data_IF_327979185064
#
_entry.id   IF_327979185064
#
_cell.length_a   1.000
_cell.length_b   1.000
_cell.length_c   1.000
_cell.angle_alpha   90.00
_cell.angle_beta   90.00
_cell.angle_gamma   90.00
#
_symmetry.space_group_name_H-M   'P 1'
#
loop_
_entity.id
_entity.type
_entity.pdbx_description
1 polymer ?
#
# COMPACT_ATOMS: atom_id res chain seq x y z
N UNK A 1 -0.36 -11.28 -32.45
CA UNK A 1 -0.25 -10.66 -32.70
C UNK A 1 -1.15 -9.36 -33.09
N UNK A 2 -0.52 -8.42 -31.99
CA UNK A 2 -0.90 -6.82 -32.74
C UNK A 2 -0.87 -5.67 -31.68
N UNK A 3 0.52 -4.89 -31.70
CA UNK A 3 0.98 -4.05 -31.34
C UNK A 3 0.25 -2.65 -31.71
N UNK A 4 -0.09 -1.76 -31.03
CA UNK A 4 -1.09 -0.52 -31.34
C UNK A 4 0.06 0.71 -30.28
N UNK A 5 1.19 1.21 -30.83
CA UNK A 5 1.69 1.99 -30.55
C UNK A 5 1.07 3.64 -30.07
N UNK A 6 1.15 4.25 -29.34
CA UNK A 6 0.58 5.83 -29.47
C UNK A 6 1.41 6.77 -28.82
N UNK A 7 2.34 7.35 -29.84
CA UNK A 7 3.35 8.45 -30.15
C UNK A 7 2.18 9.61 -30.25
N UNK A 8 2.40 11.01 -29.49
CA UNK A 8 1.72 12.16 -29.83
C UNK A 8 2.93 13.29 -28.93
N UNK A 9 3.85 13.63 -29.52
CA UNK A 9 4.00 15.01 -29.89
C UNK A 9 4.43 16.20 -28.84
N UNK A 10 5.70 16.46 -29.13
CA UNK A 10 5.89 17.85 -28.53
C UNK A 10 6.11 19.55 -29.35
N UNK A 11 5.18 19.99 -28.86
CA UNK A 11 5.12 21.54 -29.98
C UNK A 11 6.60 22.45 -28.83
N UNK A 12 7.37 23.02 -29.36
CA UNK A 12 8.47 24.35 -29.44
C UNK A 12 7.13 25.11 -30.10
N UNK A 13 7.26 26.28 -29.67
CA UNK A 13 7.39 27.57 -29.94
C UNK A 13 7.80 29.16 -29.15
N UNK A 14 8.69 29.33 -30.17
CA UNK A 14 9.59 30.10 -30.21
C UNK A 14 9.06 31.82 -30.03
N UNK A 15 9.32 32.85 -30.05
CA UNK A 15 9.14 34.17 -30.37
C UNK A 15 9.95 34.88 -29.32
N UNK A 16 10.11 36.11 -30.82
CA UNK A 16 11.46 37.40 -30.51
C UNK A 16 11.00 38.74 -29.57
N UNK A 17 12.04 39.16 -29.76
CA UNK A 17 11.78 41.06 -29.55
C UNK A 17 12.12 41.39 -28.74
N UNK A 18 13.45 42.48 -28.24
CA UNK A 18 13.84 43.25 -28.63
C UNK A 18 13.35 44.75 -28.45
N UNK A 19 13.08 45.59 -27.38
CA UNK A 19 13.77 46.88 -27.16
C UNK A 19 14.19 47.85 -26.19
N UNK A 20 14.79 48.56 -25.98
CA UNK A 20 15.49 49.37 -24.76
C UNK A 20 14.71 50.77 -24.54
N UNK A 21 14.89 51.07 -23.45
CA UNK A 21 15.99 52.92 -23.24
C UNK A 21 16.46 52.56 -22.26
N UNK A 22 17.32 53.78 -22.47
CA UNK A 22 18.32 54.82 -21.82
C UNK A 22 18.42 54.70 -20.28
N UNK A 23 19.17 54.43 -20.01
CA UNK A 23 20.02 54.67 -18.42
C UNK A 23 20.05 56.09 -18.08
N UNK A 24 19.21 56.46 -17.00
CA UNK A 24 19.02 57.72 -16.10
C UNK A 24 19.83 57.37 -14.59
N UNK A 25 21.30 57.50 -14.49
CA UNK A 25 21.91 57.26 -13.48
C UNK A 25 21.88 58.56 -12.58
N UNK A 26 20.75 57.82 -11.64
CA UNK A 26 20.18 58.36 -10.50
C UNK A 26 21.53 57.99 -9.02
N UNK A 27 22.12 58.34 -8.48
CA UNK A 27 23.18 58.42 -7.58
C UNK A 27 22.32 58.35 -6.31
N UNK A 28 21.51 57.50 -6.36
CA UNK A 28 20.59 57.04 -5.05
C UNK A 28 22.34 56.35 -3.95
N UNK A 29 22.25 57.53 -2.94
CA UNK A 29 23.24 57.45 -1.55
C UNK A 29 22.39 55.88 -1.26
N UNK A 30 23.09 54.68 -1.59
CA UNK A 30 23.36 53.35 -0.65
C UNK A 30 23.02 53.36 0.83
N UNK A 31 21.95 53.64 1.02
CA UNK A 31 21.54 53.68 2.69
C UNK A 31 22.30 52.14 3.08
N UNK A 32 22.80 51.88 3.71
CA UNK A 32 23.77 50.64 3.71
C UNK A 32 22.56 49.36 4.62
N UNK A 33 21.83 48.69 3.65
CA UNK A 33 21.30 48.14 3.73
C UNK A 33 21.80 47.15 4.80
N UNK A 34 21.31 46.83 6.27
CA UNK A 34 21.73 46.62 7.51
C UNK A 34 20.52 44.72 6.74
N UNK A 35 21.16 44.22 5.97
CA UNK A 35 20.89 42.78 5.55
C UNK A 35 21.34 41.90 6.24
N UNK A 36 19.94 41.70 7.85
CA UNK A 36 19.73 41.00 9.00
C UNK A 36 20.25 40.03 8.44
N UNK A 37 21.65 39.23 8.69
CA UNK A 37 22.17 38.24 8.49
C UNK A 37 21.37 36.62 9.21
N UNK A 38 20.94 37.27 8.39
CA UNK A 38 19.29 35.87 9.11
C UNK A 38 20.55 34.44 9.04
N UNK A 39 20.29 33.76 10.35
CA UNK A 39 20.93 32.83 10.82
C UNK A 39 20.66 31.62 10.06
N UNK A 40 21.92 31.36 9.50
CA UNK A 40 21.97 29.79 8.63
C UNK A 40 21.40 28.82 8.85
N UNK A 41 20.56 28.19 8.37
CA UNK A 41 19.16 27.23 8.37
C UNK A 41 20.04 25.75 8.18
N UNK A 42 20.30 24.52 8.92
CA UNK A 42 20.12 23.36 7.93
C UNK A 42 19.43 22.94 7.47
N UNK A 43 20.64 22.29 5.74
CA UNK A 43 19.97 22.13 5.34
C UNK A 43 19.83 19.86 5.57
N UNK A 44 18.41 19.17 5.40
CA UNK A 44 18.36 18.30 5.68
C UNK A 44 18.15 17.22 3.86
N UNK A 45 19.18 16.26 3.69
CA UNK A 45 18.14 15.07 2.80
C UNK A 45 18.05 14.21 3.53
N UNK A 46 16.88 13.43 2.91
CA UNK A 46 16.37 12.07 2.93
C UNK A 46 15.67 11.07 2.02
N UNK A 47 15.81 10.14 2.19
CA UNK A 47 15.15 8.61 0.97
C UNK A 47 14.95 7.68 1.91
N UNK A 48 13.43 7.16 1.75
CA UNK A 48 13.24 6.13 1.99
C UNK A 48 13.58 4.55 1.45
N UNK A 49 13.97 3.47 2.14
CA UNK A 49 14.15 2.32 1.35
C UNK A 49 13.47 1.43 0.33
N UNK A 50 11.80 1.74 0.99
CA UNK A 50 10.45 1.19 0.39
C UNK A 50 9.42 2.59 -0.03
N UNK A 51 8.91 2.72 -0.75
CA UNK A 51 7.94 3.38 -1.28
C UNK A 51 6.58 2.80 -0.88
N UNK A 52 6.40 1.16 -0.91
CA UNK A 52 5.08 0.24 -0.44
C UNK A 52 5.62 -0.35 0.30
N UNK A 53 5.13 -0.39 1.58
CA UNK A 53 5.25 -1.66 2.52
C UNK A 53 4.30 -2.35 3.00
N UNK A 54 4.47 -3.71 3.78
CA UNK A 54 3.32 -4.21 4.45
C UNK A 54 3.31 -4.02 6.20
N UNK A 55 2.18 -3.75 6.65
CA UNK A 55 2.12 -3.50 7.97
C UNK A 55 2.40 -5.48 9.17
N UNK A 56 3.40 -4.98 9.69
CA UNK A 56 4.16 -6.11 10.31
C UNK A 56 5.26 -7.43 9.65
N UNK A 57 5.21 -7.05 8.30
CA UNK A 57 6.02 -7.84 7.39
C UNK A 57 7.03 -6.58 7.26
N UNK A 58 7.64 -5.41 6.97
CA UNK A 58 8.26 -4.36 6.62
C UNK A 58 8.38 -3.79 7.39
N UNK A 59 9.78 -2.95 7.72
CA UNK A 59 10.43 -1.40 8.41
C UNK A 59 10.46 -0.32 7.42
N UNK A 60 10.30 0.82 7.46
CA UNK A 60 10.39 1.90 6.88
C UNK A 60 11.90 2.08 7.30
N UNK A 61 13.04 2.44 6.39
CA UNK A 61 14.59 2.98 7.01
C UNK A 61 14.12 4.30 5.57
N UNK A 62 14.45 5.61 6.62
CA UNK A 62 14.82 7.16 6.36
C UNK A 62 16.20 7.17 6.62
N UNK A 63 16.97 7.06 5.24
CA UNK A 63 18.45 7.11 5.77
C UNK A 63 18.41 8.82 4.96
N UNK A 64 19.66 9.49 5.62
CA UNK A 64 19.94 10.75 4.83
C UNK A 64 21.13 11.86 5.40
N UNK A 65 21.51 12.78 5.49
CA UNK A 65 22.60 13.97 5.78
C UNK A 65 21.81 15.36 6.23
N UNK A 66 22.24 15.72 7.23
CA UNK A 66 22.43 17.45 7.66
C UNK A 66 24.22 17.92 7.53
N UNK A 67 23.30 19.27 7.00
CA UNK A 67 24.72 20.40 6.89
C UNK A 67 24.20 21.15 6.97
N UNK A 68 25.45 22.09 7.87
CA UNK A 68 26.32 21.55 8.08
C UNK A 68 26.29 20.50 8.76
N UNK A 69 27.72 19.95 9.15
CA UNK A 69 27.84 18.60 9.91
C UNK A 69 27.26 18.81 11.66
N UNK A 70 26.30 18.18 11.90
CA UNK A 70 25.27 18.30 13.19
C UNK A 70 26.02 17.40 14.42
N UNK A 71 26.75 16.82 14.45
CA UNK A 71 27.39 15.46 14.70
C UNK A 71 26.51 15.47 16.35
N UNK A 72 26.52 14.07 16.89
CA UNK A 72 25.39 13.74 18.19
C UNK A 72 24.16 14.69 18.21
N UNK A 73 23.84 15.55 17.47
CA UNK A 73 22.35 16.26 17.50
C UNK A 73 21.64 15.22 17.14
N UNK A 74 20.13 15.65 17.64
CA UNK A 74 18.90 14.28 17.12
C UNK A 74 18.00 15.03 16.15
N UNK A 75 17.92 14.32 15.19
CA UNK A 75 16.93 14.44 14.48
C UNK A 75 15.81 13.61 14.45
N UNK A 76 14.50 14.13 13.88
CA UNK A 76 13.20 13.45 14.33
C UNK A 76 12.68 13.39 13.27
N UNK A 77 11.90 12.09 13.04
CA UNK A 77 11.07 11.57 11.87
C UNK A 77 9.68 12.18 12.02
N UNK A 78 8.86 13.03 11.56
CA UNK A 78 7.65 13.46 11.57
C UNK A 78 6.70 12.85 10.33
N UNK A 79 5.97 12.11 10.64
CA UNK A 79 5.08 11.40 9.44
C UNK A 79 3.53 12.15 9.81
N UNK A 80 2.75 12.17 8.92
CA UNK A 80 1.35 12.66 8.82
C UNK A 80 0.88 11.02 8.10
N UNK A 81 -0.68 10.80 8.47
CA UNK A 81 -1.43 10.07 6.97
C UNK A 81 -2.01 11.03 6.53
N UNK A 82 -2.33 10.22 5.35
CA UNK A 82 -3.41 11.22 4.30
C UNK A 82 -4.38 11.44 4.90
N UNK A 83 -4.93 12.73 4.47
CA UNK A 83 -5.98 13.91 4.78
C UNK A 83 -5.77 14.40 6.13
N UNK A 84 -4.38 13.91 6.75
CA UNK A 84 -4.17 14.66 7.98
C UNK A 84 -3.30 15.99 7.75
N UNK A 85 -3.13 17.61 8.51
CA UNK A 85 -2.47 18.73 8.17
C UNK A 85 -1.24 18.65 9.15
N UNK A 86 -1.42 17.73 10.56
CA UNK A 86 -0.42 18.02 11.20
C UNK A 86 0.45 17.03 11.49
N UNK A 87 2.01 17.52 11.58
CA UNK A 87 2.75 16.34 12.17
C UNK A 87 3.06 15.43 13.19
N UNK A 88 2.95 14.33 13.21
CA UNK A 88 3.34 13.62 14.39
C UNK A 88 4.84 13.38 14.72
N UNK A 89 5.19 13.49 16.13
CA UNK A 89 6.35 12.17 15.95
C UNK A 89 6.80 11.00 15.94
N UNK A 90 7.15 10.25 15.00
CA UNK A 90 7.54 8.96 14.98
C UNK A 90 8.02 8.21 15.36
N UNK A 91 9.65 8.64 14.98
CA UNK A 91 11.10 8.29 16.13
C UNK A 91 11.87 9.22 15.93
N UNK A 92 13.24 9.31 16.33
CA UNK A 92 14.26 10.16 16.68
C UNK A 92 15.83 9.13 16.49
N UNK A 93 16.63 9.79 15.80
CA UNK A 93 18.08 9.49 16.11
C UNK A 93 18.99 10.26 15.47
N UNK A 94 20.38 9.95 16.50
CA UNK A 94 21.63 10.77 16.38
C UNK A 94 22.27 11.33 14.96
N UNK A 95 22.53 12.19 14.55
CA UNK A 95 23.44 12.54 13.74
C UNK A 95 24.88 11.91 13.73
N UNK A 96 25.35 10.87 12.98
CA UNK A 96 26.45 9.94 13.45
C UNK A 96 27.64 11.48 12.73
N UNK A 97 28.93 10.98 13.04
CA UNK A 97 30.25 11.57 12.74
C UNK A 97 30.75 12.63 11.29
N UNK A 98 30.09 11.38 10.45
CA UNK A 98 30.07 12.25 8.83
C UNK A 98 28.70 13.13 8.37
N UNK A 99 27.74 13.32 9.34
CA UNK A 99 26.95 13.91 8.82
C UNK A 99 25.08 12.81 8.55
N UNK A 100 25.43 12.44 8.41
CA UNK A 100 24.53 10.81 8.13
C UNK A 100 23.48 10.87 9.37
N UNK A 101 22.64 10.12 9.40
CA UNK A 101 21.15 9.33 10.08
C UNK A 101 20.61 8.43 9.46
N UNK A 102 19.92 7.21 10.59
CA UNK A 102 18.85 5.92 9.84
C UNK A 102 18.16 6.14 11.42
N UNK A 103 17.15 6.53 10.31
CA UNK A 103 15.46 6.69 11.33
C UNK A 103 14.63 4.99 10.75
N UNK A 104 14.16 4.22 12.01
CA UNK A 104 13.06 3.45 11.46
C UNK A 104 11.72 3.29 11.64
N UNK A 105 11.26 3.22 11.20
CA UNK A 105 9.16 3.32 11.34
C UNK A 105 8.67 1.52 10.77
N UNK A 106 7.59 1.66 11.72
CA UNK A 106 7.54 0.30 11.90
C UNK A 106 5.44 0.84 11.82
N UNK A 107 5.18 0.90 10.65
CA UNK A 107 3.99 1.12 10.28
C UNK A 107 2.88 0.04 11.01
N UNK A 108 1.83 0.41 11.64
CA UNK A 108 0.99 -0.39 12.84
C UNK A 108 -0.97 0.24 11.46
N UNK A 109 -0.66 1.19 11.12
CA UNK A 109 -1.87 1.26 10.02
C UNK A 109 -1.91 1.43 8.76
N UNK A 110 -2.47 1.03 8.16
CA UNK A 110 -2.10 0.58 6.24
C UNK A 110 -2.99 2.13 5.67
N UNK A 111 -3.02 3.11 5.28
CA UNK A 111 -2.69 4.41 3.91
C UNK A 111 -1.43 4.90 3.63
N UNK A 112 -1.48 5.98 2.80
CA UNK A 112 -0.20 6.22 2.33
C UNK A 112 -0.08 7.67 3.51
N UNK A 113 1.09 7.25 4.00
CA UNK A 113 2.12 7.99 4.90
C UNK A 113 2.95 8.65 4.33
N UNK A 114 3.20 10.17 4.71
CA UNK A 114 4.07 11.18 4.37
C UNK A 114 4.85 11.50 5.39
N UNK A 115 6.29 11.37 5.34
CA UNK A 115 7.45 11.27 5.97
C UNK A 115 8.61 12.73 5.67
N UNK A 116 9.05 13.04 6.94
CA UNK A 116 9.84 13.98 6.71
C UNK A 116 10.76 14.05 7.62
N UNK A 117 12.00 14.79 8.00
CA UNK A 117 13.21 14.61 8.63
C UNK A 117 13.39 16.18 9.23
N UNK A 118 12.71 16.53 10.09
CA UNK A 118 13.47 17.75 10.82
C UNK A 118 14.89 17.20 11.97
N UNK A 119 15.78 18.38 11.53
CA UNK A 119 16.53 18.51 12.51
C UNK A 119 16.20 19.86 12.95
N UNK A 120 16.09 19.99 14.68
CA UNK A 120 15.52 21.30 15.46
C UNK A 120 16.89 22.19 15.01
N UNK A 121 16.87 23.65 15.45
CA UNK A 121 17.86 24.53 15.24
C UNK A 121 18.87 24.01 16.65
N UNK A 122 19.64 24.59 16.27
CA UNK A 122 20.83 24.32 17.61
C UNK A 122 22.64 24.92 16.93
N UNK A 123 23.02 25.41 17.89
CA UNK A 123 24.84 26.06 17.62
C UNK A 123 24.11 27.37 16.57
N UNK A 124 23.32 28.07 16.97
CA UNK A 124 22.94 29.23 15.84
C UNK A 124 22.62 29.29 14.76
N UNK A 125 22.60 28.01 14.48
CA UNK A 125 21.79 27.45 12.82
C UNK A 125 19.98 27.40 13.24
N UNK A 126 19.57 27.61 12.33
CA UNK A 126 18.24 27.32 12.23
C UNK A 126 17.71 26.19 12.02
N UNK A 127 16.27 25.52 12.29
CA UNK A 127 15.92 24.00 11.99
C UNK A 127 15.76 24.45 10.49
N UNK A 128 16.04 22.97 10.08
CA UNK A 128 16.21 22.56 8.65
C UNK A 128 15.33 21.33 8.70
N UNK A 129 14.13 20.75 7.63
CA UNK A 129 13.26 20.12 7.24
C UNK A 129 14.05 19.20 5.54
N UNK A 130 13.48 18.45 5.64
CA UNK A 130 14.39 17.23 4.44
C UNK A 130 12.73 17.78 3.18
N UNK A 131 12.47 17.59 1.88
CA UNK A 131 11.85 16.81 1.36
C UNK A 131 10.69 15.94 2.05
N UNK A 132 9.30 16.02 1.66
CA UNK A 132 8.48 15.06 1.81
C UNK A 132 8.36 13.57 1.33
N UNK A 133 8.56 12.57 1.87
CA UNK A 133 8.84 11.35 1.44
C UNK A 133 7.28 10.72 1.30
N UNK A 134 6.79 10.20 0.30
CA UNK A 134 5.57 9.19 0.41
C UNK A 134 5.79 7.94 0.39
N UNK A 135 5.07 7.13 1.24
CA UNK A 135 4.80 5.69 1.45
C UNK A 135 3.78 4.99 1.62
N UNK A 136 3.07 4.23 0.70
CA UNK A 136 1.94 3.37 0.21
C UNK A 136 2.17 2.28 1.47
N UNK A 137 1.12 2.02 2.49
CA UNK A 137 1.38 1.01 3.54
C UNK A 137 -0.17 -0.09 3.45
N UNK A 138 0.53 -1.29 2.90
CA UNK A 138 -0.55 -1.89 3.07
C UNK A 138 -0.67 -3.08 4.17
N UNK A 139 -1.91 -3.77 4.33
CA UNK A 139 -2.31 -4.75 5.20
C UNK A 139 -3.24 -5.58 4.82
N UNK A 140 -2.81 -6.84 5.06
CA UNK A 140 -3.53 -8.25 4.86
C UNK A 140 -5.02 -8.10 6.13
N UNK A 141 -5.83 -7.87 5.40
CA UNK A 141 -7.20 -8.00 5.98
C UNK A 141 -8.21 -9.72 5.56
N UNK A 142 -9.34 -10.14 6.08
CA UNK A 142 -9.63 -11.10 6.35
C UNK A 142 -10.69 -10.62 5.18
N UNK A 143 -10.73 -11.16 4.02
CA UNK A 143 -11.67 -11.16 3.24
C UNK A 143 -13.59 -10.87 3.65
N UNK A 144 -13.42 -12.29 4.19
CA UNK A 144 -14.61 -12.82 4.85
C UNK A 144 -15.05 -11.98 5.79
N UNK A 145 -14.29 -10.82 6.43
CA UNK A 145 -15.46 -9.70 7.42
C UNK A 145 -15.50 -8.33 6.54
N UNK A 146 -15.71 -8.55 5.54
CA UNK A 146 -15.71 -7.43 4.22
C UNK A 146 -17.34 -7.69 4.11
N UNK A 147 -17.75 -5.99 4.29
CA UNK A 147 -19.38 -6.11 3.71
C UNK A 147 -19.47 -7.07 2.04
N UNK A 148 -20.11 -8.05 1.81
CA UNK A 148 -20.27 -8.73 1.11
C UNK A 148 -21.20 -7.82 -0.35
N UNK A 149 -21.02 -8.45 -1.49
CA UNK A 149 -21.89 -7.17 -2.18
C UNK A 149 -23.24 -8.58 -2.74
N UNK A 150 -23.40 -9.06 -4.20
CA UNK A 150 -24.42 -10.01 -4.42
C UNK A 150 -24.25 -10.88 -3.73
N UNK A 151 -24.83 -12.05 -3.19
CA UNK A 151 -24.47 -13.43 -2.48
C UNK A 151 -25.74 -14.13 -2.70
N UNK A 152 -25.28 -15.86 -3.60
CA UNK A 152 -26.15 -16.88 -2.71
C UNK A 152 -25.12 -17.82 -2.47
N UNK A 153 -26.15 -18.76 -1.45
CA UNK A 153 -25.86 -20.05 -0.87
C UNK A 153 -24.41 -19.99 -0.31
N UNK A 154 -23.39 -19.15 -0.11
CA UNK A 154 -22.36 -18.78 0.75
C UNK A 154 -22.13 -18.46 2.23
N UNK A 155 -21.36 -19.07 2.92
CA UNK A 155 -21.49 -18.14 4.26
C UNK A 155 -20.06 -17.67 4.10
N UNK A 156 -20.02 -16.73 4.95
CA UNK A 156 -18.43 -16.03 4.94
C UNK A 156 -18.05 -15.26 6.01
N UNK A 157 -18.71 -15.67 7.36
CA UNK A 157 -18.03 -15.80 8.48
C UNK A 157 -18.14 -17.03 9.23
N UNK A 158 -17.62 -17.94 8.47
CA UNK A 158 -18.18 -19.59 9.20
C UNK A 158 -16.39 -20.23 9.03
N UNK A 159 -16.38 -21.52 9.74
CA UNK A 159 -15.27 -21.82 9.99
C UNK A 159 -15.53 -23.29 8.88
N UNK A 160 -14.44 -23.41 8.20
CA UNK A 160 -13.99 -24.55 8.33
C UNK A 160 -13.37 -25.32 8.12
N UNK A 161 -13.40 -27.20 8.15
CA UNK A 161 -12.27 -28.04 8.52
C UNK A 161 -11.70 -28.33 7.64
N UNK A 162 -10.43 -28.46 7.31
CA UNK A 162 -9.36 -29.20 6.16
C UNK A 162 -8.53 -30.03 6.96
N UNK A 163 -8.06 -31.40 6.91
CA UNK A 163 -7.75 -32.46 7.17
C UNK A 163 -6.98 -32.15 8.77
N UNK A 164 -8.78 -31.91 8.89
CA UNK A 164 -8.59 -31.72 10.96
C UNK A 164 -8.21 -30.77 11.59
N UNK A 165 -7.49 -29.67 10.11
CA UNK A 165 -7.47 -28.36 11.10
C UNK A 165 -8.68 -27.41 11.06
N UNK A 166 -8.77 -26.19 12.05
CA UNK A 166 -9.49 -25.48 11.74
C UNK A 166 -9.34 -23.86 10.86
N UNK A 167 -10.27 -23.81 9.69
CA UNK A 167 -9.70 -22.44 9.08
C UNK A 167 -10.71 -21.15 9.67
N UNK A 168 -10.52 -20.33 10.06
CA UNK A 168 -11.81 -19.06 10.13
C UNK A 168 -10.76 -17.62 9.66
N UNK A 169 -11.87 -17.23 8.99
CA UNK A 169 -12.84 -17.44 8.24
C UNK A 169 -12.78 -18.17 7.02
N UNK A 170 -13.70 -18.36 6.47
CA UNK A 170 -13.69 -19.16 5.28
C UNK A 170 -15.38 -19.21 4.31
N UNK A 171 -15.28 -19.19 3.41
CA UNK A 171 -16.04 -19.65 2.62
C UNK A 171 -16.76 -21.11 2.16
N UNK A 172 -18.20 -20.73 2.41
CA UNK A 172 -18.37 -22.46 2.41
C UNK A 172 -19.51 -22.07 1.85
N UNK A 173 -20.10 -23.15 1.22
CA UNK A 173 -21.31 -23.50 0.89
C UNK A 173 -22.58 -23.75 1.69
N UNK A 174 -23.42 -23.48 1.54
CA UNK A 174 -24.25 -23.53 2.60
C UNK A 174 -25.70 -24.93 2.22
N UNK A 175 -26.14 -25.01 1.14
CA UNK A 175 -26.42 -26.07 0.72
C UNK A 175 -25.80 -26.75 -0.75
N UNK A 176 -25.49 -27.87 -0.35
CA UNK A 176 -24.32 -28.54 -1.39
C UNK A 176 -25.68 -29.07 -2.81
N UNK A 177 -25.53 -28.80 -3.67
CA UNK A 177 -25.56 -28.72 -5.31
C UNK A 177 -26.67 -27.82 -5.33
N UNK A 178 -26.65 -26.71 -4.47
CA UNK A 178 -27.10 -25.30 -4.91
C UNK A 178 -25.92 -24.01 -5.76
N UNK A 179 -26.51 -23.63 -6.93
CA UNK A 179 -25.89 -21.92 -7.42
C UNK A 179 -25.33 -21.45 -6.00
N UNK A 180 -23.83 -21.30 -6.18
CA UNK A 180 -23.32 -20.51 -4.84
C UNK A 180 -22.08 -19.80 -5.26
N UNK A 181 -22.14 -17.97 -4.50
CA UNK A 181 -21.14 -17.11 -5.17
C UNK A 181 -21.37 -16.03 -4.34
N UNK A 182 -20.44 -15.31 -4.23
CA UNK A 182 -20.34 -13.97 -3.36
C UNK A 182 -19.25 -13.10 -4.11
N UNK A 183 -19.47 -11.84 -3.88
CA UNK A 183 -18.97 -10.62 -4.25
C UNK A 183 -19.02 -9.79 -3.21
N UNK A 184 -17.43 -9.33 -3.75
CA UNK A 184 -16.68 -8.27 -2.84
C UNK A 184 -15.85 -7.05 -3.85
N UNK A 185 -16.57 -5.70 -3.33
CA UNK A 185 -15.95 -4.71 -3.93
C UNK A 185 -14.52 -4.41 -3.01
N UNK A 186 -13.68 -3.95 -3.78
CA UNK A 186 -12.52 -3.67 -3.81
C UNK A 186 -12.06 -2.57 -3.55
N UNK A 187 -12.46 -1.65 -4.56
CA UNK A 187 -12.53 -0.07 -4.79
C UNK A 187 -10.88 0.14 -5.31
N UNK A 188 -10.14 -0.56 -5.64
CA UNK A 188 -8.33 -0.68 -6.14
C UNK A 188 -7.64 -0.56 -5.33
N UNK A 189 -7.99 -0.60 -4.07
CA UNK A 189 -7.24 -0.19 -2.89
C UNK A 189 -6.35 -1.56 -2.39
N UNK A 190 -6.34 -3.38 -3.21
CA UNK A 190 -5.96 -4.10 -2.80
C UNK A 190 -4.89 -4.72 -3.81
N UNK A 191 -3.89 -5.10 -3.63
CA UNK A 191 -2.84 -5.92 -4.86
C UNK A 191 -2.22 -7.03 -4.84
N UNK A 192 -3.23 -7.71 -3.57
CA UNK A 192 -2.82 -9.04 -3.75
C UNK A 192 -4.34 -10.28 -3.19
N UNK A 193 -4.27 -11.55 -3.83
CA UNK A 193 -5.17 -12.17 -2.62
C UNK A 193 -4.45 -13.35 -1.94
N UNK A 194 -4.13 -13.94 -1.12
CA UNK A 194 -4.16 -14.60 -0.45
C UNK A 194 -5.31 -16.09 0.22
N UNK A 195 -4.92 -17.12 -0.11
CA UNK A 195 -6.31 -18.50 0.46
C UNK A 195 -6.11 -19.32 0.07
N UNK A 196 -6.28 -20.71 0.20
CA UNK A 196 -6.60 -22.09 0.20
C UNK A 196 -7.56 -22.32 -0.20
N UNK A 197 -8.01 -23.21 -0.99
CA UNK A 197 -8.91 -24.24 -1.39
C UNK A 197 -8.72 -25.39 -1.29
N UNK A 198 -9.72 -26.14 -0.86
CA UNK A 198 -10.06 -27.54 -0.69
C UNK A 198 -11.68 -27.81 -0.43
N UNK A 199 -11.90 -29.35 -0.62
CA UNK A 199 -12.94 -29.54 0.30
C UNK A 199 -13.16 -29.82 1.85
N UNK A 200 -14.32 -29.22 2.07
CA UNK A 200 -14.32 -29.15 3.95
C UNK A 200 -14.30 -30.64 4.33
N UNK A 201 -14.15 -30.95 5.50
CA UNK A 201 -13.81 -32.81 5.79
C UNK A 201 -15.32 -33.07 5.75
N UNK A 202 -16.37 -32.34 5.95
CA UNK A 202 -17.47 -32.80 5.78
C UNK A 202 -18.31 -33.09 4.47
N UNK A 203 -17.78 -33.24 3.75
CA UNK A 203 -17.86 -33.65 1.94
C UNK A 203 -17.46 -35.31 1.88
N UNK A 204 -18.40 -35.87 1.10
CA UNK A 204 -18.62 -37.26 1.52
C UNK A 204 -17.23 -37.34 0.42
N UNK A 205 -17.15 -39.29 1.05
CA UNK A 205 -15.84 -39.69 0.33
C UNK A 205 -16.65 -39.86 -1.53
N UNK A 206 -15.48 -39.57 -2.44
CA UNK A 206 -15.35 -39.80 -3.94
C UNK A 206 -16.13 -38.42 -4.33
N UNK A 207 -16.52 -37.27 -3.47
CA UNK A 207 -17.03 -36.03 -4.30
C UNK A 207 -15.96 -34.82 -4.87
N UNK A 208 -16.57 -34.59 -5.66
CA UNK A 208 -15.59 -33.32 -6.30
C UNK A 208 -16.36 -32.26 -6.16
N UNK A 209 -16.04 -31.04 -6.03
CA UNK A 209 -16.05 -30.33 -6.63
C UNK A 209 -15.55 -28.39 -7.02
N UNK A 210 -15.48 -27.35 -7.23
CA UNK A 210 -15.24 -26.30 -7.64
C UNK A 210 -14.73 -24.70 -7.21
N UNK A 211 -13.94 -24.02 -7.67
CA UNK A 211 -13.35 -22.79 -7.05
C UNK A 211 -13.47 -22.13 -8.08
N UNK A 212 -14.13 -21.05 -8.38
CA UNK A 212 -13.84 -20.12 -9.73
C UNK A 212 -13.85 -18.38 -8.69
N UNK A 213 -12.28 -17.95 -8.97
CA UNK A 213 -12.26 -16.34 -8.73
C UNK A 213 -11.74 -15.85 -10.18
N UNK A 214 -13.16 -14.84 -10.21
CA UNK A 214 -13.03 -13.99 -11.43
C UNK A 214 -12.85 -11.84 -10.36
N UNK A 215 -12.03 -11.60 -11.53
CA UNK A 215 -11.64 -10.42 -10.76
C UNK A 215 -12.03 -9.53 -12.01
N UNK A 216 -12.99 -8.49 -12.08
CA UNK A 216 -13.53 -7.46 -13.07
C UNK A 216 -14.75 -8.32 -14.00
N UNK A 217 -15.06 -9.64 -14.04
CA UNK A 217 -15.64 -10.64 -14.58
C UNK A 217 -14.39 -11.39 -15.05
N UNK A 218 -13.00 -11.26 -15.46
CA UNK A 218 -12.22 -12.11 -15.70
C UNK A 218 -11.76 -13.58 -14.92
N UNK A 219 -11.72 -14.50 -15.43
CA UNK A 219 -11.73 -15.75 -14.37
C UNK A 219 -9.68 -15.35 -13.99
N UNK A 220 -10.05 -15.70 -12.82
CA UNK A 220 -7.86 -15.91 -12.48
C UNK A 220 -7.94 -16.76 -12.27
N UNK A 221 -8.92 -17.85 -11.38
CA UNK A 221 -8.49 -19.32 -10.96
C UNK A 221 -9.68 -19.87 -11.24
N UNK A 222 -9.62 -21.27 -12.02
CA UNK A 222 -10.58 -22.02 -12.27
C UNK A 222 -10.36 -23.72 -11.54
N UNK A 223 -10.60 -24.05 -10.51
CA UNK A 223 -9.98 -24.68 -10.01
C UNK A 223 -10.67 -26.05 -9.29
N UNK A 224 -10.56 -27.03 -9.85
CA UNK A 224 -11.34 -28.24 -9.59
C UNK A 224 -10.65 -28.75 -8.15
N UNK A 225 -11.44 -29.39 -7.91
CA UNK A 225 -11.36 -29.79 -5.94
C UNK A 225 -11.85 -31.73 -5.88
N UNK A 226 -10.76 -32.47 -5.02
CA UNK A 226 -11.48 -33.85 -4.73
C UNK A 226 -10.85 -33.78 -3.33
N UNK A 227 -11.38 -34.73 -2.31
CA UNK A 227 -11.57 -35.09 -0.94
C UNK A 227 -9.85 -35.13 -0.87
N UNK A 228 -9.53 -34.58 0.09
CA UNK A 228 -7.78 -34.76 0.64
C UNK A 228 -6.87 -33.78 -0.61
N UNK A 229 -7.86 -33.05 -0.69
CA UNK A 229 -6.84 -31.79 -1.46
C UNK A 229 -6.71 -30.69 -0.95
N UNK A 230 -5.66 -30.17 -0.74
CA UNK A 230 -5.70 -28.65 -0.57
C UNK A 230 -4.43 -27.76 -1.46
N UNK A 231 -5.34 -26.90 -2.14
CA UNK A 231 -4.28 -26.06 -3.09
C UNK A 231 -4.26 -24.11 -2.65
N UNK A 232 -3.25 -23.72 -2.17
CA UNK A 232 -2.59 -22.77 -1.73
C UNK A 232 -2.74 -22.16 -3.21
N UNK A 233 -3.13 -20.65 -3.18
CA UNK A 233 -3.25 -19.53 -3.98
C UNK A 233 -3.27 -18.19 -3.76
N UNK A 234 -2.26 -17.53 -4.95
CA UNK A 234 -2.43 -16.01 -4.42
C UNK A 234 -2.36 -15.64 -5.92
N UNK A 235 -2.93 -14.31 -5.76
CA UNK A 235 -3.98 -13.31 -7.04
C UNK A 235 -3.63 -12.40 -6.71
N UNK A 236 -2.80 -12.14 -8.29
CA UNK A 236 -2.77 -10.23 -8.18
C UNK A 236 -3.96 -9.67 -8.25
N UNK A 237 -3.97 -8.58 -7.35
CA UNK A 237 -6.04 -7.86 -7.57
C UNK A 237 -5.24 -6.40 -7.89
N UNK A 238 -3.72 -6.13 -8.45
CA UNK A 238 -3.70 -4.83 -8.57
C UNK A 238 -4.92 -4.07 -9.45
N UNK A 239 -5.22 -2.54 -9.14
CA UNK A 239 -6.39 -2.39 -9.91
C UNK A 239 -7.73 -2.55 -9.76
N UNK A 240 -8.24 -3.93 -9.03
CA UNK A 240 -9.47 -4.50 -9.24
C UNK A 240 -10.27 -4.21 -8.41
N UNK A 241 -11.13 -3.74 -9.14
CA UNK A 241 -12.68 -3.31 -8.16
C UNK A 241 -13.59 -4.26 -7.75
N UNK A 242 -13.55 -5.44 -8.12
CA UNK A 242 -14.60 -5.98 -8.00
C UNK A 242 -14.08 -7.93 -7.96
N UNK A 243 -14.15 -8.45 -6.79
CA UNK A 243 -14.05 -9.65 -6.95
C UNK A 243 -15.43 -10.66 -6.47
N UNK A 244 -15.25 -11.86 -7.44
CA UNK A 244 -16.23 -12.83 -6.89
C UNK A 244 -15.65 -14.24 -7.02
N UNK A 245 -16.14 -14.95 -6.12
CA UNK A 245 -15.91 -16.21 -5.92
C UNK A 245 -17.36 -17.28 -6.46
N UNK A 246 -17.46 -17.95 -7.36
CA UNK A 246 -18.13 -19.14 -7.74
C UNK A 246 -17.50 -20.38 -7.28
N UNK A 247 -18.65 -20.74 -6.14
CA UNK A 247 -18.55 -22.19 -5.69
C UNK A 247 -19.59 -23.46 -6.63
N UNK A 248 -18.82 -24.64 -6.83
CA UNK A 248 -19.41 -25.63 -7.55
C UNK A 248 -19.33 -26.99 -6.72
N UNK A 249 -20.46 -27.22 -5.86
CA UNK A 249 -21.04 -28.54 -5.01
C UNK A 249 -21.88 -28.99 -5.96
N UNK A 250 -21.90 -30.42 -5.33
CA UNK A 250 -22.64 -31.45 -5.07
C UNK A 250 -23.41 -31.88 -4.43
N UNK A 251 -24.71 -32.35 -4.87
CA UNK A 251 -25.74 -33.12 -3.79
C UNK A 251 -25.42 -34.16 -3.03
N UNK A 252 -24.87 -35.25 -3.93
CA UNK A 252 -24.72 -36.52 -3.97
C UNK A 252 -23.33 -36.62 -5.14
N UNK A 253 -22.11 -37.45 -4.24
CA UNK A 253 -21.55 -37.39 -3.21
C UNK A 253 -21.87 -35.55 -2.85
N UNK A 254 -21.69 -35.41 -1.57
CA UNK A 254 -22.34 -34.23 -0.79
C UNK A 254 -20.85 -33.90 -1.33
N UNK A 255 -20.69 -32.57 -1.45
CA UNK A 255 -19.36 -31.82 -1.82
C UNK A 255 -19.66 -30.10 -1.40
N UNK A 256 -18.27 -30.31 -0.45
CA UNK A 256 -18.45 -28.73 0.23
C UNK A 256 -17.13 -27.78 -0.46
N UNK A 257 -16.77 -27.53 -1.44
CA UNK A 257 -16.09 -26.68 -1.83
C UNK A 257 -15.86 -25.24 -0.33
N UNK A 258 -14.69 -24.94 -0.23
CA UNK A 258 -13.96 -24.04 0.78
C UNK A 258 -13.15 -22.93 -0.24
N UNK A 259 -13.42 -21.83 0.33
CA UNK A 259 -12.20 -20.87 -0.05
C UNK A 259 -11.58 -20.27 1.68
N UNK A 260 -10.48 -20.86 2.20
CA UNK A 260 -10.12 -21.18 3.69
C UNK A 260 -8.94 -19.59 3.81
N UNK A 261 -9.59 -19.28 5.02
CA UNK A 261 -8.98 -18.32 5.29
C UNK A 261 -8.84 -17.16 4.06
N UNK A 262 -9.22 -16.37 3.22
CA UNK A 262 -8.85 -15.76 2.14
C UNK A 262 -8.74 -13.97 3.20
N UNK A 263 -7.36 -13.48 2.64
CA UNK A 263 -6.68 -12.45 3.10
C UNK A 263 -6.83 -11.99 1.94
N UNK A 264 -7.17 -9.96 2.08
CA UNK A 264 -6.49 -9.45 0.35
C UNK A 264 -5.43 -8.41 1.23
N UNK A 265 -4.79 -8.06 0.55
CA UNK A 265 -3.43 -7.13 1.18
C UNK A 265 -3.74 -5.56 0.28
N UNK A 266 -4.59 -5.03 1.31
CA UNK A 266 -5.19 -3.25 0.52
C UNK A 266 -4.69 -2.37 1.60
N UNK A 267 -4.77 -0.93 0.89
CA UNK A 267 -4.62 -0.14 1.66
C UNK A 267 -5.96 1.12 2.10
N UNK A 268 -5.43 2.10 2.53
CA UNK A 268 -6.82 2.97 2.45
C UNK A 268 -6.99 3.95 1.47
#
# INVERSE_FOLDING_TARGET
MHRTTTTLVSLAAAAVMVAGPLALTTTTAQAADTTERRAAAYTVTAKVNKDVVTVGEDVVKVRGKVTPRAAGAKVVLQQRLDGKTKWAVSTKAKVKRNGTFLLKDEPSVSGTREYRVLKPAGQGIRKGTSKVLSVDVYRWELLGRRTTGATQNVHTLTTATIGTTEYWPSLVVNTPGAPAYVEFTLGRLCTDLRTTYALDDRSESGSTGAVKLLVDGVTKVDQGLVVGQVVESTTDLTDAFRLRYELTSSASPVSRPVVATPEIRCTK
#
